data_IF_863083347733
#
_entry.id   IF_863083347733
#
_cell.length_a   1.000
_cell.length_b   1.000
_cell.length_c   1.000
_cell.angle_alpha   90.00
_cell.angle_beta   90.00
_cell.angle_gamma   90.00
#
_symmetry.space_group_name_H-M   'P 1'
#
loop_
_entity.id
_entity.type
_entity.pdbx_description
1 polymer ?
#
# COMPACT_ATOMS: atom_id res chain seq x y z
N UNK A 1 -43.65 9.93 7.43
CA UNK A 1 -42.76 10.05 6.37
C UNK A 1 -40.92 10.69 6.40
N UNK A 2 -40.90 11.42 6.88
CA UNK A 2 -39.60 12.12 7.42
C UNK A 2 -38.63 10.78 7.96
N UNK A 3 -38.96 10.48 9.06
CA UNK A 3 -37.75 8.93 9.34
C UNK A 3 -37.41 8.50 8.46
N UNK A 4 -38.22 8.19 7.56
CA UNK A 4 -37.27 7.15 6.54
C UNK A 4 -36.88 7.98 5.17
N UNK A 5 -36.98 9.05 5.23
CA UNK A 5 -36.47 9.70 3.71
C UNK A 5 -35.14 10.12 4.18
N UNK A 6 -35.02 10.21 5.47
CA UNK A 6 -33.39 10.19 6.42
C UNK A 6 -32.69 9.31 6.61
N UNK A 7 -33.11 7.81 6.58
CA UNK A 7 -32.15 6.76 6.31
C UNK A 7 -32.02 6.34 5.23
N UNK A 8 -32.69 6.72 4.09
CA UNK A 8 -32.46 6.32 2.96
C UNK A 8 -31.26 7.80 2.51
N UNK A 9 -31.28 8.79 2.72
CA UNK A 9 -30.18 9.43 2.52
C UNK A 9 -28.96 9.12 3.15
N UNK A 10 -29.10 8.53 4.40
CA UNK A 10 -27.71 8.06 5.32
C UNK A 10 -26.89 7.06 4.44
N UNK A 11 -27.70 6.28 4.10
CA UNK A 11 -27.36 4.80 3.25
C UNK A 11 -26.72 5.28 2.09
N UNK A 12 -27.75 5.89 1.28
CA UNK A 12 -27.06 6.24 -0.18
C UNK A 12 -25.61 7.40 -0.27
N UNK A 13 -25.12 7.76 1.22
CA UNK A 13 -24.12 8.84 1.25
C UNK A 13 -23.20 7.63 1.45
N UNK A 14 -23.05 6.57 1.99
CA UNK A 14 -22.06 5.40 2.03
C UNK A 14 -21.74 4.67 1.00
N UNK A 15 -23.16 4.21 0.24
CA UNK A 15 -22.87 3.62 -1.44
C UNK A 15 -21.95 4.42 -2.49
N UNK A 16 -22.27 6.05 -2.09
CA UNK A 16 -21.76 6.80 -3.05
C UNK A 16 -19.77 6.97 -2.72
N UNK A 17 -20.25 7.09 -0.95
CA UNK A 17 -18.38 6.50 -1.10
C UNK A 17 -18.03 5.50 -1.55
N UNK A 18 -18.67 4.20 -0.91
CA UNK A 18 -17.90 3.25 -1.53
C UNK A 18 -17.95 3.12 -2.63
N UNK A 19 -18.79 3.81 -3.86
CA UNK A 19 -18.42 3.66 -4.99
C UNK A 19 -17.05 4.39 -5.57
N UNK A 20 -17.12 5.61 -5.20
CA UNK A 20 -16.03 5.97 -5.38
C UNK A 20 -14.60 5.56 -5.16
N UNK A 21 -14.74 5.22 -3.78
CA UNK A 21 -13.50 4.39 -3.27
C UNK A 21 -13.33 3.06 -4.83
N UNK A 22 -14.52 2.17 -5.19
CA UNK A 22 -13.89 1.53 -5.98
C UNK A 22 -13.77 1.77 -7.26
N UNK A 23 -14.23 2.72 -7.27
CA UNK A 23 -13.96 3.74 -8.96
C UNK A 23 -12.24 3.92 -9.21
N UNK A 24 -12.18 4.57 -7.78
CA UNK A 24 -10.71 4.81 -8.07
C UNK A 24 -9.66 3.92 -7.86
N UNK A 25 -10.24 2.55 -6.84
CA UNK A 25 -8.89 1.86 -6.95
C UNK A 25 -9.01 0.62 -8.09
N UNK A 26 -10.17 0.86 -8.66
CA UNK A 26 -10.00 0.00 -9.90
C UNK A 26 -9.23 0.50 -11.04
N UNK A 27 -9.86 2.34 -11.03
CA UNK A 27 -8.79 2.99 -12.01
C UNK A 27 -7.06 2.85 -12.03
N UNK A 28 -6.84 2.72 -10.78
CA UNK A 28 -5.44 2.61 -10.48
C UNK A 28 -4.85 1.00 -11.70
N UNK A 29 -5.22 0.32 -11.69
CA UNK A 29 -5.29 -1.55 -13.09
C UNK A 29 -4.78 -0.77 -14.22
N UNK A 30 -5.30 0.51 -14.78
CA UNK A 30 -4.96 1.27 -16.18
C UNK A 30 -3.74 1.84 -16.28
N UNK A 31 -2.94 1.77 -15.24
CA UNK A 31 -1.98 2.38 -14.77
C UNK A 31 -0.92 2.18 -14.31
N UNK A 32 -0.79 1.06 -14.05
CA UNK A 32 0.46 -0.19 -14.10
C UNK A 32 0.84 -0.47 -15.42
N UNK A 33 2.14 -0.78 -15.73
CA UNK A 33 2.89 -0.91 -16.97
C UNK A 33 2.74 -2.67 -17.23
N UNK A 34 2.18 -2.70 -18.36
CA UNK A 34 1.85 -4.41 -18.83
C UNK A 34 0.23 -4.51 -18.63
N UNK A 35 0.09 -4.88 -19.85
CA UNK A 35 -1.68 -5.52 -19.87
C UNK A 35 -1.78 -6.62 -19.39
N UNK A 36 -1.71 -6.62 -17.59
CA UNK A 36 -2.02 -7.63 -17.82
C UNK A 36 -3.68 -8.56 -17.05
N UNK A 37 -3.95 -9.15 -17.71
CA UNK A 37 -5.06 -9.54 -17.90
C UNK A 37 -6.00 -9.63 -16.46
N UNK A 38 -7.51 -8.50 -16.91
CA UNK A 38 -8.48 -8.60 -15.43
C UNK A 38 -8.67 -9.90 -14.79
N UNK A 39 -8.00 -10.48 -14.06
CA UNK A 39 -8.63 -11.98 -13.26
C UNK A 39 -9.43 -11.36 -12.43
N UNK A 40 -10.49 -12.66 -12.14
CA UNK A 40 -11.49 -12.31 -11.27
C UNK A 40 -10.82 -12.02 -9.80
N UNK A 41 -9.66 -12.76 -9.73
CA UNK A 41 -9.26 -12.20 -7.95
C UNK A 41 -9.50 -10.66 -7.79
N UNK A 42 -8.79 -9.73 -8.98
CA UNK A 42 -8.54 -8.80 -8.84
C UNK A 42 -9.76 -7.80 -8.42
N UNK A 43 -11.32 -8.73 -9.38
CA UNK A 43 -12.12 -7.58 -8.81
C UNK A 43 -12.84 -7.90 -7.06
N UNK A 44 -12.56 -9.70 -7.16
CA UNK A 44 -12.76 -9.59 -5.73
C UNK A 44 -12.49 -9.05 -4.59
N UNK A 45 -10.78 -9.29 -4.58
CA UNK A 45 -9.94 -8.16 -3.54
C UNK A 45 -10.70 -6.55 -3.55
N UNK A 46 -10.64 -5.91 -5.18
CA UNK A 46 -10.98 -4.77 -4.62
C UNK A 46 -12.48 -4.17 -4.17
N UNK A 47 -12.84 -5.50 -4.71
CA UNK A 47 -14.76 -5.03 -4.42
C UNK A 47 -14.72 -5.79 -2.56
N UNK A 48 -14.23 -6.52 -2.25
CA UNK A 48 -13.89 -6.99 -1.07
C UNK A 48 -13.16 -5.37 0.35
N UNK A 49 -11.71 -5.07 -0.01
CA UNK A 49 -11.30 -4.10 0.63
C UNK A 49 -12.26 -2.51 0.43
N UNK A 50 -12.80 -2.66 -0.85
CA UNK A 50 -14.17 -1.50 -1.04
C UNK A 50 -14.70 -1.71 0.42
N UNK A 51 -15.70 -2.80 0.26
CA UNK A 51 -17.14 -3.21 1.65
C UNK A 51 -16.24 -3.07 2.96
N UNK A 52 -14.93 -3.74 2.89
CA UNK A 52 -14.26 -3.38 4.65
C UNK A 52 -14.15 -2.09 4.77
N UNK A 53 -13.82 -1.00 3.63
CA UNK A 53 -13.33 0.42 4.33
C UNK A 53 -15.26 1.22 4.59
N UNK A 54 -16.21 0.86 3.61
CA UNK A 54 -17.14 1.09 3.70
C UNK A 54 -18.38 0.64 5.46
N UNK A 55 -17.82 -0.73 5.58
CA UNK A 55 -17.96 -1.22 6.74
C UNK A 55 -18.12 -0.19 8.21
N UNK A 56 -16.21 0.30 7.96
CA UNK A 56 -15.66 1.28 9.26
C UNK A 56 -16.81 2.69 8.89
N UNK A 57 -16.56 3.21 7.70
CA UNK A 57 -17.60 4.46 7.41
C UNK A 57 -18.99 4.09 7.88
N UNK A 58 -19.68 3.28 8.12
CA UNK A 58 -21.15 2.46 8.82
C UNK A 58 -21.20 2.91 10.10
N UNK A 59 -20.22 2.75 10.83
CA UNK A 59 -19.87 2.81 12.51
C UNK A 59 -20.26 4.28 12.97
N UNK A 60 -19.65 5.39 12.23
CA UNK A 60 -19.42 7.16 12.36
C UNK A 60 -21.04 7.42 12.01
N UNK A 61 -21.32 8.41 13.39
CA UNK A 61 -21.93 9.76 12.74
C UNK A 61 -22.13 10.31 11.58
N UNK A 62 -23.41 10.49 10.48
CA UNK A 62 -23.11 11.48 9.16
C UNK A 62 -21.98 12.22 9.12
N UNK A 63 -22.20 13.21 10.57
CA UNK A 63 -20.91 13.99 10.72
C UNK A 63 -19.32 14.08 10.64
N UNK A 64 -19.79 12.96 11.29
CA UNK A 64 -17.83 12.78 11.10
C UNK A 64 -17.74 11.96 10.00
N UNK A 65 -18.31 11.03 9.20
CA UNK A 65 -18.55 9.92 8.58
C UNK A 65 -17.77 10.78 7.16
N UNK A 66 -18.26 11.77 6.71
CA UNK A 66 -17.55 12.55 6.10
C UNK A 66 -16.16 13.34 6.13
N UNK A 67 -16.09 13.68 7.19
CA UNK A 67 -14.28 13.66 7.68
C UNK A 67 -13.63 12.58 7.20
N UNK A 68 -13.93 11.43 7.89
CA UNK A 68 -13.32 10.41 8.03
C UNK A 68 -13.18 9.27 6.75
N UNK A 69 -14.15 9.65 5.73
CA UNK A 69 -14.01 9.29 4.43
C UNK A 69 -13.24 10.15 3.30
N UNK A 70 -12.99 11.58 3.64
CA UNK A 70 -12.22 12.43 3.29
C UNK A 70 -10.63 11.91 3.53
N UNK A 71 -10.64 11.36 4.39
CA UNK A 71 -9.29 11.19 5.31
C UNK A 71 -8.68 10.06 4.78
N UNK A 72 -9.91 8.93 4.69
CA UNK A 72 -9.50 7.47 4.18
C UNK A 72 -9.38 7.89 2.61
N UNK A 73 -9.99 8.72 2.09
CA UNK A 73 -10.08 8.64 0.49
C UNK A 73 -8.37 9.59 -0.04
N UNK A 74 -8.63 10.89 1.24
CA UNK A 74 -7.31 11.34 0.66
C UNK A 74 -5.74 10.06 0.85
N UNK A 75 -5.83 9.10 1.87
CA UNK A 75 -4.74 8.00 2.18
C UNK A 75 -4.75 7.25 0.79
N UNK A 76 -5.94 6.88 0.44
CA UNK A 76 -6.16 5.85 -0.55
C UNK A 76 -5.84 6.34 -1.72
N UNK A 77 -5.55 7.70 -2.04
CA UNK A 77 -5.11 8.52 -3.56
C UNK A 77 -4.07 8.51 -3.44
N UNK A 78 -3.41 8.60 -2.09
CA UNK A 78 -1.63 9.22 -1.96
C UNK A 78 -1.03 7.97 -2.38
N UNK A 79 -1.63 6.41 -1.51
CA UNK A 79 -0.99 5.24 -1.67
C UNK A 79 -0.82 4.63 -3.78
N UNK A 80 -2.13 4.71 -4.23
CA UNK A 80 -2.30 4.51 -5.60
C UNK A 80 -1.34 5.25 -6.36
N UNK A 81 -1.15 6.95 -6.11
CA UNK A 81 -0.57 7.77 -6.78
C UNK A 81 0.97 7.48 -6.41
N UNK A 82 1.48 6.88 -5.19
CA UNK A 82 2.84 6.24 -5.08
C UNK A 82 3.39 4.88 -5.42
N UNK A 83 2.30 4.59 -5.70
CA UNK A 83 2.43 3.07 -6.48
C UNK A 83 2.60 3.27 -7.96
N UNK A 84 1.90 3.97 -8.47
CA UNK A 84 1.44 4.37 -9.67
C UNK A 84 3.23 4.94 -10.33
N UNK A 85 3.50 5.68 -9.84
CA UNK A 85 4.73 6.28 -9.77
C UNK A 85 5.52 5.70 -9.60
N UNK A 86 6.06 4.78 -8.48
CA UNK A 86 6.92 3.71 -8.37
C UNK A 86 6.81 3.21 -9.14
N UNK A 87 5.95 2.25 -9.97
CA UNK A 87 5.81 1.19 -10.96
C UNK A 87 6.38 1.54 -12.42
N UNK A 88 6.21 3.25 -12.55
CA UNK A 88 6.59 3.41 -14.25
C UNK A 88 8.39 3.53 -14.10
N UNK A 89 8.81 3.07 -12.76
CA UNK A 89 10.15 3.50 -12.77
C UNK A 89 10.98 2.02 -12.46
N UNK A 90 11.09 1.84 -11.08
CA UNK A 90 10.94 0.35 -10.66
C UNK A 90 10.14 -1.17 -10.86
N UNK A 91 9.06 -0.96 -11.91
CA UNK A 91 8.82 -1.81 -12.27
C UNK A 91 7.95 -2.82 -10.60
N UNK A 92 7.53 -2.21 -9.81
CA UNK A 92 7.10 -2.33 -8.88
C UNK A 92 6.28 -1.84 -7.95
N UNK A 93 6.02 -2.30 -6.73
CA UNK A 93 5.12 -1.36 -5.47
C UNK A 93 5.60 -1.12 -4.01
N UNK A 94 5.00 0.43 -3.80
CA UNK A 94 6.07 0.36 -2.86
C UNK A 94 5.36 0.04 -1.34
N UNK A 95 6.30 -0.10 -0.62
CA UNK A 95 6.34 -1.37 0.60
C UNK A 95 6.70 -0.19 1.79
N UNK A 96 6.04 -0.99 3.01
CA UNK A 96 6.37 -0.05 4.49
C UNK A 96 7.74 0.24 4.91
N UNK A 97 8.32 -1.19 4.32
CA UNK A 97 9.82 -1.16 4.60
C UNK A 97 10.76 -0.51 3.38
N UNK A 98 10.35 0.15 2.02
CA UNK A 98 10.79 0.85 1.32
C UNK A 98 10.44 2.62 2.14
N UNK A 99 9.16 2.72 2.49
CA UNK A 99 9.30 3.82 2.86
C UNK A 99 9.79 4.47 3.92
N UNK A 100 9.79 3.47 4.89
CA UNK A 100 11.05 3.78 6.28
C UNK A 100 12.12 3.44 5.81
N UNK A 101 12.94 3.48 4.24
CA UNK A 101 14.28 3.38 4.23
C UNK A 101 13.95 4.56 3.12
N UNK A 102 12.83 5.47 2.52
CA UNK A 102 12.62 6.21 1.42
C UNK A 102 13.79 7.65 1.50
N UNK A 103 14.30 7.96 3.19
CA UNK A 103 15.61 8.85 3.67
C UNK A 103 16.93 8.68 3.09
N UNK A 104 16.88 7.27 2.68
CA UNK A 104 17.81 7.18 2.24
C UNK A 104 18.36 7.11 0.95
N UNK A 105 17.59 7.41 0.45
CA UNK A 105 17.12 7.55 -1.16
C UNK A 105 16.93 9.05 -1.56
N UNK A 106 17.01 9.86 -0.76
CA UNK A 106 16.97 11.79 -1.04
C UNK A 106 17.86 11.90 -2.00
N UNK A 107 19.17 11.10 -2.86
CA UNK A 107 19.78 11.49 -3.89
C UNK A 107 19.14 11.35 -5.42
N UNK A 108 18.07 10.73 -4.90
CA UNK A 108 16.93 10.34 -6.52
C UNK A 108 15.61 10.85 -6.66
N UNK A 109 15.06 11.53 -5.22
CA UNK A 109 13.96 12.66 -5.40
C UNK A 109 13.71 13.17 -6.48
N UNK A 110 14.42 13.84 -6.99
CA UNK A 110 14.17 14.82 -8.18
C UNK A 110 13.46 13.98 -9.68
N UNK A 111 14.58 12.60 -9.81
CA UNK A 111 13.92 11.87 -10.68
C UNK A 111 12.61 11.39 -10.80
N UNK A 112 12.73 10.76 -9.29
CA UNK A 112 11.35 10.40 -8.70
C UNK A 112 10.12 11.35 -9.27
N UNK A 113 10.16 12.79 -8.90
CA UNK A 113 9.12 13.70 -9.02
C UNK A 113 9.04 13.64 -10.61
N UNK A 114 9.89 13.57 -11.38
CA UNK A 114 10.03 14.19 -12.76
C UNK A 114 9.24 12.73 -13.20
N UNK A 115 8.57 12.08 -12.47
CA UNK A 115 7.58 10.36 -13.59
C UNK A 115 6.23 10.99 -12.97
N UNK A 116 5.74 11.94 -12.33
CA UNK A 116 4.37 12.20 -11.59
C UNK A 116 3.90 12.92 -13.28
N UNK A 117 3.34 12.23 -13.16
CA UNK A 117 2.35 13.25 -14.82
C UNK A 117 0.83 13.82 -14.32
N UNK A 118 0.55 14.66 -14.81
CA UNK A 118 -0.32 15.12 -14.63
C UNK A 118 -2.30 14.19 -14.84
N UNK A 119 -1.87 13.01 -15.52
CA UNK A 119 -2.87 12.08 -15.07
C UNK A 119 -3.02 11.49 -13.69
N UNK A 120 -2.22 11.52 -12.96
CA UNK A 120 -1.99 11.18 -11.30
C UNK A 120 -3.08 12.24 -10.22
N UNK A 121 -2.78 13.35 -11.07
CA UNK A 121 -4.12 14.40 -10.74
C UNK A 121 -5.78 14.12 -10.51
N UNK A 122 -6.14 13.08 -11.49
CA UNK A 122 -6.98 12.15 -11.22
C UNK A 122 -7.65 11.39 -10.34
N UNK A 123 -6.88 10.77 -9.63
CA UNK A 123 -6.83 10.48 -8.05
C UNK A 123 -7.33 11.15 -7.21
N UNK A 124 -6.82 12.40 -7.32
CA UNK A 124 -7.39 13.54 -6.07
C UNK A 124 -8.85 13.93 -7.26
N UNK A 125 -9.17 13.88 -7.82
CA UNK A 125 -10.17 14.81 -8.17
C UNK A 125 -11.67 14.63 -7.77
N UNK A 126 -11.92 13.87 -7.62
CA UNK A 126 -13.00 13.50 -6.49
C UNK A 126 -12.93 14.15 -4.59
N UNK A 127 -12.11 14.57 -4.86
CA UNK A 127 -11.27 14.79 -3.49
C UNK A 127 -11.76 16.96 -3.62
N UNK A 128 -11.35 17.30 -4.88
CA UNK A 128 -11.52 18.66 -5.36
C UNK A 128 -12.57 18.91 -5.51
N UNK A 129 -13.72 17.96 -6.15
CA UNK A 129 -15.17 18.09 -5.30
C UNK A 129 -16.11 18.20 -4.68
N UNK A 130 -15.69 16.92 -4.15
CA UNK A 130 -16.13 16.96 -2.70
C UNK A 130 -16.20 17.93 -1.79
N UNK A 131 -15.13 18.42 -1.12
CA UNK A 131 -14.37 19.58 -0.53
C UNK A 131 -15.56 20.61 -0.61
N UNK A 132 -15.38 21.40 -1.87
CA UNK A 132 -16.12 22.61 -1.74
C UNK A 132 -17.86 22.28 -2.28
N UNK A 133 -18.25 21.42 -2.73
CA UNK A 133 -19.76 20.77 -2.63
C UNK A 133 -20.21 20.72 -1.21
N UNK A 134 -19.44 20.00 -0.28
CA UNK A 134 -19.92 19.78 1.10
C UNK A 134 -20.26 21.24 1.88
N UNK A 135 -18.91 22.41 1.92
CA UNK A 135 -18.79 23.91 2.22
C UNK A 135 -20.10 24.56 1.59
N UNK A 136 -20.76 24.43 0.55
CA UNK A 136 -21.38 25.33 -0.23
C UNK A 136 -22.66 24.56 0.28
N UNK A 137 -22.66 23.34 0.57
CA UNK A 137 -24.18 22.75 1.17
C UNK A 137 -24.04 23.33 2.53
N UNK A 138 -23.38 23.05 3.63
CA UNK A 138 -23.44 23.56 4.73
C UNK A 138 -23.67 24.93 5.00
N UNK A 139 -22.81 25.47 3.85
CA UNK A 139 -23.51 27.50 4.08
C UNK A 139 -24.99 27.60 3.85
N UNK A 140 -25.72 26.75 3.12
CA UNK A 140 -26.86 26.91 2.53
C UNK A 140 -28.18 26.53 3.31
N UNK A 141 -27.51 25.22 4.25
CA UNK A 141 -28.29 24.74 4.98
C UNK A 141 -27.79 24.21 6.29
N UNK A 142 -28.42 24.55 7.29
CA UNK A 142 -28.41 24.30 9.23
C UNK A 142 -28.95 23.08 8.98
N UNK A 143 -27.47 21.92 9.34
CA UNK A 143 -27.39 20.50 9.54
C UNK A 143 -28.29 20.40 10.92
N UNK A 144 -29.23 20.36 11.14
CA UNK A 144 -30.17 19.77 11.97
C UNK A 144 -31.01 18.48 11.79
N UNK A 145 -30.17 17.66 11.00
CA UNK A 145 -30.80 16.02 10.38
C UNK A 145 -30.07 15.13 11.04
N UNK A 146 -30.28 14.79 12.50
CA UNK A 146 -30.03 14.24 13.34
C UNK A 146 -30.35 12.33 13.22
N UNK A 147 -31.60 12.48 12.41
CA UNK A 147 -31.82 11.28 12.08
C UNK A 147 -31.57 10.22 10.89
N UNK A 148 -30.24 9.32 11.50
CA UNK A 148 -30.07 8.40 10.72
C UNK A 148 -30.30 7.04 10.78
N UNK A 149 -29.69 6.16 10.38
CA UNK A 149 -29.96 4.61 10.99
C UNK A 149 -29.49 4.47 12.38
N UNK A 150 -30.74 3.44 12.81
CA UNK A 150 -30.29 3.10 14.00
C UNK A 150 -29.13 2.64 14.34
N UNK A 151 -28.55 2.98 15.82
CA UNK A 151 -26.96 2.02 15.81
C UNK A 151 -27.15 0.33 15.79
N UNK A 152 -28.01 -0.14 15.78
CA UNK A 152 -28.28 -1.30 16.21
C UNK A 152 -28.03 -1.91 14.33
N UNK A 153 -28.87 -1.41 13.03
CA UNK A 153 -28.84 -1.33 11.99
C UNK A 153 -27.83 -0.94 11.35
N UNK A 154 -26.69 0.03 11.93
CA UNK A 154 -25.69 0.53 11.97
C UNK A 154 -24.59 -0.81 11.69
N UNK A 155 -24.40 -1.32 12.92
CA UNK A 155 -23.53 -2.56 13.73
C UNK A 155 -24.02 -3.62 12.39
N UNK A 156 -25.37 -3.86 12.35
CA UNK A 156 -25.02 -5.24 11.34
C UNK A 156 -25.16 -4.97 10.20
N UNK A 157 -25.37 -3.86 9.49
CA UNK A 157 -25.18 -3.62 7.87
C UNK A 157 -23.46 -3.38 8.03
N UNK A 158 -22.57 -2.73 9.01
CA UNK A 158 -20.85 -2.73 9.25
C UNK A 158 -20.51 -4.44 8.95
N UNK A 159 -21.20 -5.13 10.31
CA UNK A 159 -20.68 -6.81 10.15
C UNK A 159 -21.16 -7.30 9.08
N UNK A 160 -22.22 -6.82 8.02
CA UNK A 160 -22.28 -7.94 6.98
C UNK A 160 -21.53 -7.59 6.07
N UNK A 161 -21.02 -5.86 5.74
CA UNK A 161 -20.19 -5.69 5.02
C UNK A 161 -18.82 -6.22 4.83
N UNK A 162 -18.24 -6.16 6.71
CA UNK A 162 -16.87 -7.10 7.25
C UNK A 162 -17.12 -8.09 6.79
N UNK A 163 -18.44 -9.14 6.94
CA UNK A 163 -18.24 -10.68 6.75
C UNK A 163 -17.71 -11.04 5.04
N UNK A 164 -19.01 -10.26 4.37
CA UNK A 164 -18.90 -9.94 2.94
C UNK A 164 -17.10 -9.55 2.01
N UNK A 165 -17.01 -8.93 2.58
CA UNK A 165 -16.06 -8.10 2.31
C UNK A 165 -14.15 -9.45 2.47
N UNK A 166 -14.89 -9.32 3.78
CA UNK A 166 -13.40 -10.02 3.92
C UNK A 166 -13.52 -11.72 3.62
N UNK A 167 -14.79 -12.26 3.39
CA UNK A 167 -15.01 -13.79 2.32
C UNK A 167 -14.33 -13.12 0.93
N UNK A 168 -14.70 -12.11 0.28
CA UNK A 168 -14.77 -11.78 -1.10
C UNK A 168 -12.55 -11.90 -1.21
N UNK A 169 -11.99 -10.78 -0.21
CA UNK A 169 -11.00 -10.64 -0.01
C UNK A 169 -9.72 -12.23 0.20
N UNK A 170 -10.35 -13.05 1.09
CA UNK A 170 -10.12 -14.40 0.94
C UNK A 170 -10.05 -15.51 -0.27
N UNK A 171 -11.04 -15.02 -1.08
CA UNK A 171 -11.80 -15.92 -2.22
C UNK A 171 -10.35 -15.25 -3.47
N UNK A 172 -10.13 -13.87 -3.08
CA UNK A 172 -9.16 -13.18 -4.02
C UNK A 172 -7.94 -13.75 -4.05
N UNK A 173 -7.43 -14.10 -2.98
CA UNK A 173 -6.24 -14.14 -2.18
C UNK A 173 -6.22 -15.86 -2.83
N UNK A 174 -6.95 -16.81 -2.00
CA UNK A 174 -7.07 -18.39 -2.80
C UNK A 174 -6.81 -18.35 -3.94
N UNK A 175 -7.89 -17.95 -5.36
CA UNK A 175 -7.82 -17.66 -6.66
C UNK A 175 -6.54 -17.20 -7.21
N UNK A 176 -5.64 -16.49 -6.36
CA UNK A 176 -4.17 -16.27 -6.67
C UNK A 176 -3.27 -17.53 -6.21
N UNK A 177 -3.25 -18.06 -5.12
CA UNK A 177 -2.62 -19.35 -4.31
C UNK A 177 -2.70 -20.12 -5.09
N UNK A 178 -3.87 -20.82 -5.89
CA UNK A 178 -3.97 -21.35 -6.68
C UNK A 178 -3.33 -21.69 -8.15
N UNK A 179 -3.04 -20.18 -8.56
CA UNK A 179 -2.85 -19.71 -9.99
C UNK A 179 -1.14 -19.82 -9.96
N UNK A 180 -0.55 -19.28 -8.71
CA UNK A 180 0.71 -19.52 -7.92
C UNK A 180 0.96 -19.16 -7.06
N UNK A 181 1.18 -20.96 -6.80
CA UNK A 181 1.76 -21.53 -5.19
C UNK A 181 2.66 -20.67 -4.77
N UNK A 182 2.76 -20.34 -3.30
CA UNK A 182 3.68 -19.80 -2.32
C UNK A 182 4.20 -18.23 -3.19
N UNK A 183 3.84 -17.66 -4.09
CA UNK A 183 3.97 -16.33 -3.90
C UNK A 183 3.69 -15.39 -3.23
N UNK A 184 2.18 -15.71 -2.64
CA UNK A 184 2.02 -14.71 -1.22
C UNK A 184 2.54 -15.02 -0.40
N UNK A 185 3.03 -16.09 -0.14
CA UNK A 185 3.90 -16.72 1.28
C UNK A 185 5.89 -16.01 1.05
N UNK A 186 5.96 -16.13 -0.07
CA UNK A 186 7.44 -15.74 -0.28
C UNK A 186 7.34 -14.61 -0.48
N UNK A 187 6.04 -13.36 -0.84
CA UNK A 187 6.14 -12.34 -1.04
C UNK A 187 7.40 -11.28 -2.28
N UNK A 188 7.44 -12.41 -3.27
CA UNK A 188 8.84 -12.19 -3.67
C UNK A 188 8.54 -11.13 -5.10
N UNK A 189 7.03 -11.17 -5.59
CA UNK A 189 6.54 -10.09 -6.58
C UNK A 189 5.88 -10.01 -6.48
N UNK A 190 6.03 -8.02 -5.81
CA UNK A 190 4.97 -7.25 -4.97
C UNK A 190 3.93 -6.78 -6.35
N UNK A 191 4.07 -6.72 -7.43
CA UNK A 191 3.71 -6.11 -8.71
C UNK A 191 2.65 -7.15 -8.82
N UNK A 192 2.78 -8.50 -9.45
CA UNK A 192 2.03 -9.24 -9.08
C UNK A 192 0.91 -9.36 -8.47
N UNK A 193 0.98 -9.52 -7.32
CA UNK A 193 0.21 -9.75 -5.79
C UNK A 193 -0.46 -8.30 -6.03
N UNK A 194 -0.35 -7.03 -6.20
CA UNK A 194 -1.29 -5.80 -5.92
C UNK A 194 -1.84 -5.86 -7.09
N UNK A 195 -1.37 -6.22 -8.24
CA UNK A 195 -2.62 -6.28 -10.12
C UNK A 195 -3.30 -7.36 -9.57
N UNK A 196 -3.41 -8.70 -8.79
CA UNK A 196 -4.08 -9.49 -8.30
C UNK A 196 -4.89 -9.76 -7.27
N UNK A 197 -4.86 -9.22 -6.49
CA UNK A 197 -5.36 -9.06 -5.26
C UNK A 197 -6.21 -7.36 -4.85
N UNK A 198 -5.55 -6.41 -5.76
CA UNK A 198 -5.54 -4.98 -5.62
C UNK A 198 -4.47 -4.47 -4.57
N UNK A 199 -4.31 -3.08 -4.56
CA UNK A 199 -3.59 -2.54 -4.42
C UNK A 199 -3.47 -2.45 -2.51
N UNK A 200 -4.93 -2.16 -2.06
CA UNK A 200 -5.05 -1.95 -0.76
C UNK A 200 -5.19 -3.30 -0.21
N UNK A 201 -5.42 -4.37 -0.39
CA UNK A 201 -4.98 -5.37 -0.05
C UNK A 201 -3.51 -5.90 0.18
N UNK A 202 -3.04 -5.79 -1.02
CA UNK A 202 -1.47 -5.75 -0.65
C UNK A 202 -0.78 -5.12 0.44
N UNK A 203 -1.20 -3.48 0.38
CA UNK A 203 -0.53 -3.16 1.04
C UNK A 203 -0.86 -3.42 2.82
N UNK A 204 -2.21 -3.86 2.92
CA UNK A 204 -2.68 -4.17 4.22
C UNK A 204 -2.12 -5.64 4.64
N UNK A 205 -1.77 -6.36 3.69
CA UNK A 205 -0.68 -8.17 3.59
C UNK A 205 0.80 -6.71 3.91
N UNK A 206 1.26 -6.54 3.33
CA UNK A 206 2.41 -6.05 3.82
C UNK A 206 2.69 -5.21 4.74
N UNK A 207 1.69 -4.34 5.67
CA UNK A 207 1.74 -3.74 6.56
C UNK A 207 1.93 -4.98 7.98
N UNK A 208 0.86 -5.55 7.76
CA UNK A 208 0.60 -6.68 8.78
C UNK A 208 2.24 -7.30 8.63
N UNK A 209 3.14 -8.18 7.45
CA UNK A 209 3.83 -8.43 7.45
C UNK A 209 5.19 -7.90 7.89
N UNK A 210 5.21 -6.39 8.10
CA UNK A 210 6.59 -5.60 8.71
C UNK A 210 6.31 -5.33 9.82
N UNK A 211 4.84 -5.65 10.63
CA UNK A 211 4.44 -5.38 12.26
C UNK A 211 4.64 -6.49 12.48
N UNK A 212 4.52 -7.73 11.87
CA UNK A 212 4.98 -9.28 12.59
C UNK A 212 6.27 -9.15 12.85
N UNK A 213 6.87 -8.69 11.68
CA UNK A 213 8.47 -9.05 11.61
C UNK A 213 9.17 -7.81 12.82
N UNK A 214 8.97 -7.16 12.79
CA UNK A 214 9.37 -5.77 13.76
C UNK A 214 8.70 -6.47 15.12
N UNK A 215 8.07 -7.13 15.71
CA UNK A 215 6.95 -7.83 16.44
C UNK A 215 8.28 -8.75 17.27
N UNK A 216 8.47 -9.91 15.94
CA UNK A 216 9.09 -10.89 16.17
C UNK A 216 10.38 -10.77 16.47
N UNK A 217 11.23 -9.63 15.66
CA UNK A 217 12.42 -9.20 15.67
C UNK A 217 12.91 -9.19 17.23
N UNK A 218 13.20 -10.48 18.00
CA UNK A 218 14.00 -10.20 18.84
C UNK A 218 15.16 -9.45 18.81
N UNK A 219 15.56 -8.49 19.52
CA UNK A 219 17.04 -7.99 19.57
C UNK A 219 18.03 -8.83 20.24
N UNK A 220 18.91 -9.42 19.35
CA UNK A 220 20.19 -9.90 19.61
C UNK A 220 20.61 -9.75 20.94
N UNK A 221 20.58 -10.91 21.58
CA UNK A 221 21.03 -11.07 23.18
C UNK A 221 22.81 -10.40 23.40
N UNK A 222 22.86 -9.82 23.99
CA UNK A 222 24.40 -9.33 24.36
C UNK A 222 25.03 -10.87 23.67
N UNK A 223 24.62 -11.97 24.09
CA UNK A 223 25.52 -13.37 23.99
C UNK A 223 25.72 -13.31 22.38
N UNK A 224 24.48 -13.21 21.93
CA UNK A 224 24.51 -13.49 20.69
C UNK A 224 25.16 -12.40 19.82
N UNK A 225 25.76 -11.25 20.22
CA UNK A 225 25.99 -10.15 19.40
C UNK A 225 27.58 -10.63 19.82
N UNK A 226 28.46 -10.86 21.44
CA UNK A 226 29.41 -11.13 21.30
C UNK A 226 30.19 -12.56 20.69
N UNK A 227 29.39 -13.55 20.43
CA UNK A 227 29.45 -14.59 19.88
C UNK A 227 30.00 -14.43 18.15
N UNK A 228 28.86 -13.47 17.30
CA UNK A 228 28.81 -13.06 16.36
C UNK A 228 30.38 -12.45 16.07
N UNK A 229 30.65 -11.24 16.66
CA UNK A 229 32.06 -10.59 17.03
C UNK A 229 33.22 -11.52 16.85
N UNK A 230 33.02 -12.37 18.07
CA UNK A 230 34.05 -13.02 18.35
C UNK A 230 34.50 -14.32 17.01
N UNK A 231 33.16 -14.69 16.11
CA UNK A 231 32.88 -15.10 14.85
C UNK A 231 33.95 -14.25 14.07
N UNK A 232 33.66 -12.90 14.04
CA UNK A 232 34.41 -12.26 12.65
C UNK A 232 35.72 -11.92 13.03
N UNK A 233 35.88 -11.74 14.32
CA UNK A 233 37.89 -11.55 14.51
C UNK A 233 38.43 -13.52 14.52
N UNK A 234 37.57 -14.14 14.66
CA UNK A 234 37.92 -15.78 14.38
C UNK A 234 38.66 -15.66 12.29
N UNK A 235 37.38 -14.97 11.88
CA UNK A 235 38.04 -15.03 10.25
C UNK A 235 38.90 -14.39 10.12
N UNK A 236 38.50 -13.06 10.66
CA UNK A 236 39.77 -12.27 10.06
C UNK A 236 41.71 -12.46 10.75
N UNK A 237 42.05 -12.98 11.32
CA UNK A 237 42.41 -13.72 12.25
C UNK A 237 43.02 -14.69 11.12
N UNK A 238 42.37 -15.38 10.10
CA UNK A 238 42.96 -16.36 9.65
C UNK A 238 43.12 -15.62 8.16
N UNK A 239 42.60 -14.65 7.54
CA UNK A 239 43.09 -14.08 6.69
C UNK A 239 44.06 -12.96 6.40
N UNK A 240 45.18 -12.56 7.38
CA UNK A 240 45.36 -11.75 7.87
C UNK A 240 47.51 -11.93 7.46
N UNK A 241 47.53 -13.09 6.61
CA UNK A 241 48.72 -13.98 6.13
C UNK A 241 48.99 -13.14 4.60
N UNK A 242 48.99 -11.62 4.35
CA UNK A 242 49.01 -11.60 3.20
C UNK A 242 50.27 -10.09 3.08
N UNK A 243 51.39 -10.16 2.22
CA UNK A 243 52.28 -9.47 1.79
C UNK A 243 51.93 -7.79 1.80
N UNK A 244 50.77 -8.14 1.59
CA UNK A 244 50.59 -6.51 1.00
C UNK A 244 49.70 -5.42 1.87
N UNK A 245 50.02 -6.03 3.44
CA UNK A 245 49.48 -4.93 4.44
C UNK A 245 49.99 -3.64 4.16
N UNK A 246 49.57 -2.30 4.28
CA UNK A 246 49.72 -1.43 4.52
C UNK A 246 50.67 -0.76 2.64
N UNK A 247 50.74 -1.64 1.44
CA UNK A 247 52.16 -1.65 0.64
C UNK A 247 51.59 -0.31 -0.73
N UNK A 248 50.46 0.45 -0.51
CA UNK A 248 49.67 1.78 -0.71
C UNK A 248 49.11 2.51 0.25
N UNK A 249 49.59 2.70 1.12
CA UNK A 249 49.09 3.62 2.55
C UNK A 249 49.88 5.31 1.68
N UNK A 250 48.53 5.99 1.85
CA UNK A 250 48.92 7.01 1.32
C UNK A 250 48.73 7.97 -0.20
N UNK A 251 48.17 6.55 -1.09
CA UNK A 251 47.99 6.75 -2.21
C UNK A 251 46.16 6.74 -2.72
N UNK A 252 45.92 7.25 -3.37
CA UNK A 252 44.60 7.58 -3.66
C UNK A 252 43.74 6.39 -4.00
N UNK A 253 42.41 6.10 -3.85
CA UNK A 253 41.56 5.06 -4.08
C UNK A 253 40.52 5.04 -5.28
N UNK A 254 40.63 4.71 -6.67
CA UNK A 254 39.66 4.57 -7.40
C UNK A 254 39.14 3.12 -7.16
N UNK A 255 37.86 3.26 -7.04
CA UNK A 255 37.01 2.32 -7.33
C UNK A 255 36.07 2.50 -8.72
N UNK A 256 36.28 1.13 -9.96
CA UNK A 256 35.37 1.12 -10.70
C UNK A 256 34.24 0.45 -10.75
N UNK A 257 33.21 0.61 -10.49
CA UNK A 257 32.02 -0.30 -10.51
C UNK A 257 31.47 -0.76 -12.06
N UNK A 258 31.76 -1.90 -12.48
CA UNK A 258 31.04 -2.07 -13.60
C UNK A 258 29.40 -2.79 -13.81
N UNK A 259 28.79 -2.21 -13.75
CA UNK A 259 27.53 -2.59 -13.57
C UNK A 259 27.15 -3.60 -14.66
N UNK A 260 26.41 -4.62 -14.42
CA UNK A 260 25.80 -6.19 -14.74
C UNK A 260 27.53 -6.80 -15.89
N UNK A 261 28.77 -6.49 -15.25
CA UNK A 261 29.76 -7.20 -16.28
C UNK A 261 29.65 -8.71 -15.38
N UNK A 262 30.09 -9.48 -16.37
CA UNK A 262 30.00 -10.97 -15.85
C UNK A 262 31.31 -11.45 -16.39
N UNK A 263 32.32 -12.05 -15.60
CA UNK A 263 34.02 -12.25 -16.16
C UNK A 263 33.67 -12.74 -17.37
N UNK A 264 32.86 -13.45 -17.55
CA UNK A 264 33.01 -14.45 -19.19
C UNK A 264 33.27 -13.66 -20.28
N UNK A 265 33.05 -11.97 -20.24
CA UNK A 265 33.26 -11.14 -21.34
C UNK A 265 34.89 -10.69 -21.36
N UNK A 266 36.00 -11.06 -20.14
CA UNK A 266 36.72 -10.51 -20.36
C UNK A 266 37.93 -11.35 -21.19
N UNK A 267 37.30 -12.82 -21.91
CA UNK A 267 38.00 -13.44 -22.47
C UNK A 267 36.93 -13.71 -24.14
N UNK A 268 36.12 -12.52 -24.37
CA UNK A 268 35.28 -12.89 -25.55
C UNK A 268 35.90 -12.45 -26.52
#
# INVERSE_FOLDING_TARGET
MARWRDSFWDTLSVLVYGAILLIKTYFVKFSFVGNVPLHRSFWLGTLGATLVLTALLLLFKPRWRYHLFLGINLVVSLILVADVVYARYFNDVTSVALLRQAKLAAGVQDSVLALIKPRDLAYFFDLLVLIPATLWVRRRRSYTHQFGLSLVSKIALSCICLLVGNSLIQASIASLQERQPGLIRAFWDKQVIAQNIGNLNFHAIDVWRYAKKQVASTRLSQEEQAAMKAWFVAQTKAANTNNYQNAMQGKNLIMVQLEAFQSFVLNL
#
